data_IF_883537332029
#
_entry.id   IF_883537332029
#
_cell.length_a   1.000
_cell.length_b   1.000
_cell.length_c   1.000
_cell.angle_alpha   90.00
_cell.angle_beta   90.00
_cell.angle_gamma   90.00
#
_symmetry.space_group_name_H-M   'P 1'
#
loop_
_entity.id
_entity.type
_entity.pdbx_description
1 polymer ?
#
# COMPACT_ATOMS: atom_id res chain seq x y z
N UNK A 1 14.85 -14.51 -16.83
CA UNK A 1 14.41 -12.77 -17.37
C UNK A 1 13.45 -11.91 -16.50
N UNK A 2 14.18 -10.97 -15.97
CA UNK A 2 13.14 -9.96 -14.84
C UNK A 2 12.35 -9.12 -15.71
N UNK A 3 11.20 -9.96 -16.37
CA UNK A 3 10.47 -9.17 -17.25
C UNK A 3 9.86 -8.03 -16.51
N UNK A 4 9.27 -7.93 -15.23
CA UNK A 4 8.63 -6.69 -14.92
C UNK A 4 9.32 -5.76 -14.25
N UNK A 5 10.04 -5.22 -14.54
CA UNK A 5 11.10 -4.50 -14.43
C UNK A 5 11.89 -4.28 -12.63
N UNK A 6 10.50 -4.95 -11.50
CA UNK A 6 10.91 -4.94 -9.92
C UNK A 6 12.27 -4.93 -9.48
N UNK A 7 12.56 -5.92 -10.13
CA UNK A 7 14.25 -6.44 -9.31
C UNK A 7 15.05 -6.44 -10.62
N UNK A 8 16.15 -6.30 -9.76
CA UNK A 8 17.72 -6.32 -10.89
C UNK A 8 18.26 -7.73 -10.38
N UNK A 9 18.58 -8.27 -11.27
CA UNK A 9 19.81 -9.17 -11.03
C UNK A 9 20.95 -8.98 -10.72
N UNK A 10 21.84 -9.89 -9.71
CA UNK A 10 23.32 -9.54 -9.02
C UNK A 10 23.80 -10.99 -9.79
N UNK A 11 25.39 -10.47 -9.59
CA UNK A 11 26.26 -12.20 -9.93
C UNK A 11 26.28 -13.15 -9.62
N UNK A 12 25.60 -13.20 -8.56
CA UNK A 12 25.03 -14.78 -7.45
C UNK A 12 23.64 -14.90 -8.20
N UNK A 13 23.77 -16.35 -8.56
CA UNK A 13 22.42 -17.02 -9.40
C UNK A 13 21.35 -16.98 -8.12
N UNK A 14 20.09 -16.55 -8.29
CA UNK A 14 18.79 -16.54 -7.57
C UNK A 14 19.09 -15.71 -6.15
N UNK A 15 19.90 -14.53 -6.42
CA UNK A 15 19.97 -13.41 -5.80
C UNK A 15 19.71 -12.48 -6.17
N UNK A 16 18.27 -11.22 -5.72
CA UNK A 16 17.85 -10.59 -7.04
C UNK A 16 17.86 -8.83 -5.93
N UNK A 17 18.26 -8.00 -6.03
CA UNK A 17 17.92 -6.19 -5.53
C UNK A 17 16.24 -6.25 -5.99
N UNK A 18 16.06 -5.66 -5.07
CA UNK A 18 14.67 -4.59 -5.41
C UNK A 18 15.20 -3.57 -6.07
N UNK A 19 14.47 -2.97 -7.21
CA UNK A 19 14.24 -1.36 -7.86
C UNK A 19 14.01 -0.28 -6.72
N UNK A 20 13.92 0.73 -6.74
CA UNK A 20 13.32 1.58 -6.33
C UNK A 20 11.71 1.63 -6.62
N UNK A 21 11.21 1.40 -5.36
CA UNK A 21 9.69 1.32 -5.00
C UNK A 21 8.95 2.56 -6.26
N UNK A 22 7.72 2.54 -7.05
CA UNK A 22 7.30 4.09 -7.48
C UNK A 22 6.45 4.28 -6.77
N UNK A 23 6.55 5.77 -6.63
CA UNK A 23 5.07 6.77 -5.90
C UNK A 23 4.01 6.47 -6.50
N UNK A 24 2.60 6.07 -5.74
CA UNK A 24 2.03 6.49 -6.09
C UNK A 24 1.23 7.93 -5.41
N UNK A 25 0.90 8.71 -6.67
CA UNK A 25 0.29 9.77 -6.48
C UNK A 25 -1.20 10.16 -6.64
N UNK A 26 -1.41 9.45 -7.46
CA UNK A 26 -3.10 9.15 -7.45
C UNK A 26 -4.11 8.30 -6.59
N UNK A 27 -4.44 9.42 -5.76
CA UNK A 27 -5.41 9.45 -4.98
C UNK A 27 -6.54 7.69 -5.00
N UNK A 28 -7.06 7.87 -5.95
CA UNK A 28 -7.66 6.88 -6.53
C UNK A 28 -7.31 5.31 -6.24
N UNK A 29 -6.19 5.56 -6.71
CA UNK A 29 -5.05 4.14 -7.18
C UNK A 29 -4.85 3.83 -5.61
N UNK A 30 -4.02 5.10 -5.04
CA UNK A 30 -3.95 4.92 -3.70
C UNK A 30 -4.92 3.93 -2.78
N UNK A 31 -6.33 4.88 -2.70
CA UNK A 31 -7.46 3.70 -2.25
C UNK A 31 -7.80 2.50 -2.56
N UNK A 32 -7.43 2.52 -4.01
CA UNK A 32 -7.57 0.91 -4.53
C UNK A 32 -6.94 0.03 -3.91
N UNK A 33 -5.57 0.21 -4.02
CA UNK A 33 -4.42 -0.78 -3.52
C UNK A 33 -4.76 -0.76 -1.50
N UNK A 34 -5.20 -0.13 -0.87
CA UNK A 34 -5.39 -0.27 0.13
C UNK A 34 -6.56 -1.47 0.26
N UNK A 35 -7.03 -0.89 0.03
CA UNK A 35 -8.82 -1.77 -0.37
C UNK A 35 -8.49 -3.46 -0.77
N UNK A 36 -7.19 -3.41 -1.63
CA UNK A 36 -7.03 -5.01 -2.20
C UNK A 36 -6.15 -5.59 -1.33
N UNK A 37 -4.92 -4.41 -0.79
CA UNK A 37 -4.18 -5.14 0.62
C UNK A 37 -4.89 -5.86 2.04
N UNK A 38 -5.87 -4.80 2.34
CA UNK A 38 -6.82 -5.70 3.62
C UNK A 38 -7.59 -6.71 2.78
N UNK A 39 -8.47 -6.58 1.77
CA UNK A 39 -8.77 -7.98 1.38
C UNK A 39 -8.33 -8.98 1.19
N UNK A 40 -6.89 -8.65 0.40
CA UNK A 40 -5.77 -9.99 0.66
C UNK A 40 -5.03 -10.65 1.74
N UNK A 41 -5.37 -9.90 3.01
CA UNK A 41 -4.59 -10.26 3.96
C UNK A 41 -6.37 -10.54 4.86
N UNK A 42 -7.08 -10.64 4.37
CA UNK A 42 -8.49 -11.18 4.82
C UNK A 42 -8.87 -10.20 6.29
N UNK A 43 -8.56 -9.16 5.90
CA UNK A 43 -8.80 -8.21 7.54
C UNK A 43 -9.86 -7.44 7.05
N UNK A 44 -10.88 -7.02 8.00
CA UNK A 44 -11.94 -6.16 7.85
C UNK A 44 -11.17 -4.92 8.20
N UNK A 45 -10.61 -4.57 9.04
CA UNK A 45 -9.57 -3.39 9.59
C UNK A 45 -8.39 -3.40 9.65
N UNK A 46 -7.44 -2.44 9.45
CA UNK A 46 -6.01 -2.22 9.70
C UNK A 46 -5.51 -0.89 9.83
N UNK A 47 -4.85 -0.74 11.01
CA UNK A 47 -3.97 1.05 11.29
C UNK A 47 -3.38 1.22 10.01
N UNK A 48 -3.57 2.53 9.19
CA UNK A 48 -3.27 2.56 8.21
C UNK A 48 -1.25 2.67 7.66
N UNK A 49 -0.64 2.72 8.77
CA UNK A 49 0.59 2.61 8.77
C UNK A 49 1.34 1.19 8.38
N UNK A 50 0.31 0.46 8.74
CA UNK A 50 -0.14 -1.21 9.09
C UNK A 50 0.47 -1.67 7.29
N UNK A 51 -1.05 -1.15 7.08
CA UNK A 51 -1.27 -1.45 5.87
C UNK A 51 -0.37 -0.77 4.33
N UNK A 52 0.47 0.13 4.90
CA UNK A 52 1.12 1.10 3.62
C UNK A 52 2.50 0.52 3.80
N UNK A 53 3.12 -0.45 4.87
CA UNK A 53 4.13 -1.17 4.78
C UNK A 53 3.84 -2.15 4.42
N UNK A 54 2.83 -2.96 4.60
CA UNK A 54 2.95 -4.50 3.66
C UNK A 54 3.83 -4.49 2.40
N UNK A 55 4.63 -5.73 2.51
CA UNK A 55 5.21 -6.28 1.39
C UNK A 55 4.40 -6.49 -0.03
N UNK A 56 2.79 -7.11 0.43
CA UNK A 56 2.34 -6.78 -0.51
C UNK A 56 2.29 -5.69 -1.69
N UNK A 57 1.91 -4.71 -1.19
CA UNK A 57 2.06 -3.56 -2.01
C UNK A 57 3.74 -3.24 -3.10
N UNK A 58 3.95 -4.13 -2.97
CA UNK A 58 5.68 -4.03 -3.52
C UNK A 58 5.24 -4.21 -4.97
N UNK A 59 5.52 -3.62 -6.18
CA UNK A 59 6.77 -2.39 -5.75
C UNK A 59 6.01 -0.62 -5.56
N UNK A 60 5.11 -0.96 -4.95
CA UNK A 60 4.13 0.78 -4.55
C UNK A 60 4.88 1.18 -3.56
N UNK A 61 4.61 2.69 -3.33
CA UNK A 61 5.27 3.27 -2.36
C UNK A 61 3.72 4.47 -1.84
N UNK A 62 2.89 3.93 -1.31
CA UNK A 62 1.66 4.46 -0.92
C UNK A 62 2.03 5.58 0.12
N UNK A 63 1.82 6.56 -0.37
CA UNK A 63 1.74 7.56 1.26
C UNK A 63 0.74 7.92 2.16
N UNK A 64 1.00 7.52 3.65
CA UNK A 64 0.01 8.31 4.40
C UNK A 64 -0.84 9.46 4.17
N UNK A 65 0.01 10.33 3.75
CA UNK A 65 -0.24 11.92 3.94
C UNK A 65 -1.51 12.03 2.88
N UNK A 66 -1.28 11.58 1.87
CA UNK A 66 -2.27 11.53 0.67
C UNK A 66 -3.37 10.79 1.18
N UNK A 67 -3.87 9.72 2.18
CA UNK A 67 -4.60 8.59 2.27
C UNK A 67 -5.49 9.90 3.65
N UNK A 68 -4.84 10.57 4.53
CA UNK A 68 -5.42 11.30 5.45
C UNK A 68 -6.23 12.26 4.99
N UNK A 69 -6.01 12.61 3.60
CA UNK A 69 -6.70 14.27 2.79
C UNK A 69 -7.85 13.09 2.14
N UNK A 70 -8.11 12.23 2.04
CA UNK A 70 -8.99 11.64 0.98
C UNK A 70 -10.31 12.02 1.23
N UNK A 71 -11.26 12.21 0.18
CA UNK A 71 -12.72 12.21 -0.44
C UNK A 71 -13.62 11.34 0.53
N UNK A 72 -14.51 11.58 0.58
CA UNK A 72 -15.67 9.84 1.24
C UNK A 72 -15.51 9.24 0.01
N UNK A 73 -15.26 7.49 0.17
CA UNK A 73 -14.91 6.38 -0.48
C UNK A 73 -15.91 5.67 -0.03
N UNK A 74 -16.53 5.26 -1.27
CA UNK A 74 -17.51 4.20 -1.22
C UNK A 74 -17.37 2.94 -0.38
N UNK A 75 -16.22 2.50 -0.69
CA UNK A 75 -15.82 0.92 0.00
C UNK A 75 -14.82 1.15 1.05
N UNK A 76 -14.68 1.94 1.44
CA UNK A 76 -13.32 2.24 2.29
C UNK A 76 -13.54 3.54 3.32
N UNK A 77 -13.80 3.16 4.57
CA UNK A 77 -14.21 4.28 5.50
C UNK A 77 -13.01 4.73 6.38
N UNK A 78 -12.32 5.63 6.77
CA UNK A 78 -11.14 5.97 7.44
C UNK A 78 -11.57 6.94 8.61
N UNK A 79 -10.97 6.29 9.88
CA UNK A 79 -10.97 7.33 10.91
C UNK A 79 -9.74 7.45 11.96
N UNK A 80 -9.86 8.76 12.32
CA UNK A 80 -8.58 8.85 13.03
C UNK A 80 -8.91 8.78 14.42
N UNK A 81 -8.23 8.01 14.99
CA UNK A 81 -8.23 7.04 16.30
C UNK A 81 -6.44 8.02 16.62
N UNK A 82 -6.90 9.02 18.06
CA UNK A 82 -6.21 9.64 18.83
C UNK A 82 -5.02 10.58 17.97
N UNK A 83 -4.12 11.16 18.46
CA UNK A 83 -3.31 12.42 17.98
C UNK A 83 -2.66 11.56 16.16
N UNK A 84 -2.04 10.48 16.03
CA UNK A 84 -1.69 10.16 14.68
C UNK A 84 -1.83 8.93 13.95
N UNK A 85 -2.78 8.05 14.60
CA UNK A 85 -3.38 6.86 14.18
C UNK A 85 -4.72 7.31 13.32
N UNK A 86 -4.83 6.48 11.73
CA UNK A 86 -5.99 6.63 10.98
C UNK A 86 -6.03 5.02 10.58
N UNK A 87 -7.18 4.60 11.00
CA UNK A 87 -7.67 3.38 11.01
C UNK A 87 -8.45 3.15 9.56
N UNK A 88 -8.22 2.10 8.79
CA UNK A 88 -8.98 2.43 7.86
C UNK A 88 -9.67 0.85 8.03
N UNK A 89 -11.07 1.11 7.82
CA UNK A 89 -11.83 -0.15 7.55
C UNK A 89 -12.67 -0.60 6.22
N UNK A 90 -12.84 -1.66 5.96
CA UNK A 90 -13.49 -1.87 4.61
C UNK A 90 -15.34 -1.62 4.79
N UNK A 91 -16.04 -1.33 4.27
CA UNK A 91 -17.58 -1.22 4.18
C UNK A 91 -18.17 -2.87 3.50
#
# INVERSE_FOLDING_TARGET
FIDWQVLKDTPEKGVYHPVSSHPIVDSQVSLWLIEASLRASDASSSPLNIIVQTPALFPFNVKSTIVGKLSPNSRLEISRQGLDSNVVVLK
#
